data_IF_645230570352
#
_entry.id   IF_645230570352
#
_cell.length_a   1.000
_cell.length_b   1.000
_cell.length_c   1.000
_cell.angle_alpha   90.00
_cell.angle_beta   90.00
_cell.angle_gamma   90.00
#
_symmetry.space_group_name_H-M   'P 1'
#
loop_
_entity.id
_entity.type
_entity.pdbx_description
1 polymer ?
#
# COMPACT_ATOMS: atom_id res chain seq x y z
N UNK A 1 33.22 14.90 -0.97
CA UNK A 1 32.57 15.90 -0.74
C UNK A 1 33.25 16.77 -0.14
N UNK A 2 33.94 18.11 -0.25
CA UNK A 2 35.25 18.49 0.84
C UNK A 2 34.48 19.79 1.34
N UNK A 3 33.52 19.96 2.07
CA UNK A 3 32.78 20.89 2.60
C UNK A 3 33.02 20.81 4.35
N UNK A 4 33.46 21.82 4.99
CA UNK A 4 34.13 21.80 6.12
C UNK A 4 32.82 21.43 7.66
N UNK A 5 31.73 21.55 7.57
CA UNK A 5 30.21 21.83 7.78
C UNK A 5 29.95 19.88 8.00
N UNK A 6 30.06 19.70 6.20
CA UNK A 6 29.42 17.93 5.84
C UNK A 6 30.45 17.13 6.78
N UNK A 7 31.45 17.13 7.29
CA UNK A 7 32.29 16.43 7.60
C UNK A 7 32.00 16.27 9.08
N UNK A 8 31.83 17.23 9.42
CA UNK A 8 31.64 17.15 11.46
C UNK A 8 30.07 16.49 11.89
N UNK A 9 29.31 16.34 10.85
CA UNK A 9 27.70 15.89 11.00
C UNK A 9 27.49 14.44 10.37
N UNK A 10 28.51 14.13 9.70
CA UNK A 10 28.25 13.04 9.41
C UNK A 10 29.94 12.84 8.80
N UNK A 11 31.09 11.72 9.58
CA UNK A 11 31.92 11.48 9.46
C UNK A 11 32.45 10.23 8.50
N UNK A 12 30.82 9.52 8.30
CA UNK A 12 31.25 8.27 7.77
C UNK A 12 31.46 7.95 6.21
N UNK A 13 32.07 6.91 5.70
CA UNK A 13 32.15 7.21 4.40
C UNK A 13 31.11 6.71 3.31
N UNK A 14 30.88 8.04 2.07
CA UNK A 14 30.03 7.66 1.38
C UNK A 14 30.42 7.53 -0.20
N UNK A 15 29.66 6.76 -0.57
CA UNK A 15 30.05 6.56 -2.24
C UNK A 15 28.74 7.13 -3.09
N UNK A 16 29.34 7.86 -3.77
CA UNK A 16 28.45 8.27 -5.28
C UNK A 16 28.15 7.06 -6.36
N UNK A 17 27.13 6.51 -6.33
CA UNK A 17 26.64 5.15 -7.26
C UNK A 17 26.04 6.15 -8.72
N UNK A 18 26.34 6.20 -10.03
CA UNK A 18 25.57 6.57 -10.75
C UNK A 18 24.94 5.56 -11.68
N UNK A 19 23.70 5.67 -12.01
CA UNK A 19 23.44 4.22 -12.57
C UNK A 19 22.42 4.94 -14.19
N UNK A 20 22.30 4.07 -15.37
CA UNK A 20 21.93 4.52 -16.50
C UNK A 20 20.25 3.75 -15.64
N UNK A 21 19.16 4.20 -16.20
CA UNK A 21 18.07 3.29 -16.49
C UNK A 21 17.51 3.65 -17.85
N UNK A 22 17.85 2.64 -18.59
CA UNK A 22 17.68 2.46 -20.15
C UNK A 22 15.99 2.63 -20.00
N UNK A 23 14.86 2.44 -19.15
CA UNK A 23 13.43 2.56 -19.23
C UNK A 23 12.81 4.00 -20.00
N UNK A 24 13.67 4.55 -18.35
CA UNK A 24 13.17 6.18 -18.55
C UNK A 24 14.37 6.96 -19.25
N UNK A 25 15.29 6.16 -20.12
CA UNK A 25 16.68 6.66 -20.35
C UNK A 25 16.92 7.90 -19.59
N UNK A 26 17.73 7.71 -18.09
CA UNK A 26 17.89 9.05 -17.81
C UNK A 26 18.50 8.65 -16.59
N UNK A 27 19.85 9.14 -16.71
CA UNK A 27 21.31 8.82 -15.29
C UNK A 27 20.42 8.92 -13.84
N UNK A 28 19.94 8.47 -13.11
CA UNK A 28 20.02 8.20 -11.86
C UNK A 28 21.47 8.25 -11.06
N UNK A 29 21.51 9.19 -10.18
CA UNK A 29 22.29 9.24 -9.14
C UNK A 29 22.02 9.32 -7.65
N UNK A 30 22.49 8.50 -6.76
CA UNK A 30 22.40 8.29 -5.74
C UNK A 30 23.75 8.08 -5.04
N UNK A 31 23.56 8.71 -3.73
CA UNK A 31 24.84 9.25 -2.62
C UNK A 31 24.11 8.26 -1.16
N UNK A 32 24.87 7.08 -1.47
CA UNK A 32 24.64 5.79 -0.10
C UNK A 32 26.21 5.85 0.93
N UNK A 33 25.54 5.14 2.16
CA UNK A 33 26.83 4.80 3.23
C UNK A 33 26.98 3.15 3.36
N UNK A 34 26.12 2.61 2.42
CA UNK A 34 26.01 1.08 2.11
C UNK A 34 27.18 0.66 0.95
N UNK A 35 27.97 0.71 1.51
CA UNK A 35 29.55 0.18 0.63
C UNK A 35 29.41 -1.58 0.04
N UNK A 36 28.57 -2.60 0.39
CA UNK A 36 28.53 -3.83 0.32
C UNK A 36 27.68 -3.84 -0.89
N UNK A 37 26.37 -3.53 -1.23
CA UNK A 37 25.91 -3.72 -2.31
C UNK A 37 26.29 -3.24 -3.45
N UNK A 38 25.75 -3.44 -4.52
CA UNK A 38 26.40 -3.10 -5.92
C UNK A 38 25.72 -2.19 -6.45
N UNK A 39 25.93 -1.68 -7.24
CA UNK A 39 25.16 -0.27 -7.84
C UNK A 39 23.54 -0.73 -8.71
N UNK A 40 23.64 -1.94 -9.25
CA UNK A 40 22.31 -2.29 -9.39
C UNK A 40 21.19 -2.42 -8.28
N UNK A 41 22.15 -2.87 -7.32
CA UNK A 41 21.15 -3.65 -5.86
C UNK A 41 20.37 -1.81 -5.48
N UNK A 42 21.42 -1.12 -5.45
CA UNK A 42 21.22 0.62 -5.37
C UNK A 42 20.01 1.22 -5.80
N UNK A 43 20.38 0.65 -7.17
CA UNK A 43 18.84 1.16 -8.46
C UNK A 43 17.68 0.29 -8.34
N UNK A 44 17.64 -0.69 -7.75
CA UNK A 44 16.65 -1.66 -7.34
C UNK A 44 15.80 -0.99 -6.24
N UNK A 45 16.98 -1.40 -4.73
CA UNK A 45 16.22 -0.87 -3.62
C UNK A 45 15.63 0.82 -3.90
N UNK A 46 16.17 1.79 -4.26
CA UNK A 46 15.17 2.77 -4.78
C UNK A 46 14.28 2.64 -5.59
N UNK A 47 13.74 1.84 -6.81
CA UNK A 47 12.84 1.51 -7.41
C UNK A 47 11.94 1.14 -6.31
N UNK A 48 12.40 0.30 -5.10
CA UNK A 48 11.27 0.08 -4.40
C UNK A 48 10.64 0.53 -3.14
N UNK A 49 11.55 1.91 -3.17
CA UNK A 49 11.48 2.76 -2.62
C UNK A 49 9.88 3.34 -2.82
N UNK A 50 10.04 3.31 -4.92
CA UNK A 50 8.72 3.87 -4.41
C UNK A 50 7.24 3.24 -4.16
N UNK A 51 7.38 1.96 -4.10
CA UNK A 51 6.28 1.35 -3.26
C UNK A 51 5.52 1.86 -2.10
N UNK A 52 6.57 2.76 -1.40
CA UNK A 52 6.39 3.08 -0.33
C UNK A 52 5.79 4.42 -0.70
N UNK A 53 6.20 4.93 -1.23
CA UNK A 53 5.28 6.32 -2.05
C UNK A 53 3.73 5.71 -2.87
N UNK A 54 3.53 4.56 -3.19
CA UNK A 54 2.58 3.91 -3.72
C UNK A 54 1.45 3.55 -2.40
N UNK A 55 1.82 2.88 -1.65
CA UNK A 55 1.46 2.23 -0.06
C UNK A 55 0.93 3.64 0.60
N UNK A 56 1.37 4.62 0.80
CA UNK A 56 0.87 6.03 1.34
C UNK A 56 0.35 6.58 0.65
N UNK A 57 0.30 6.57 -1.00
CA UNK A 57 -0.95 7.07 -1.89
C UNK A 57 -2.30 6.09 -1.38
N UNK A 58 -1.81 5.05 -1.62
CA UNK A 58 -3.59 3.82 -1.15
C UNK A 58 -3.53 4.67 -0.02
N UNK A 59 -2.83 4.41 0.80
CA UNK A 59 -3.48 4.86 2.41
C UNK A 59 -4.44 6.17 2.58
N UNK A 60 -4.12 6.80 1.80
CA UNK A 60 -4.73 8.33 1.67
C UNK A 60 -5.43 8.02 0.83
N UNK A 61 -5.68 7.30 0.14
CA UNK A 61 -6.80 7.22 -0.84
C UNK A 61 -7.95 6.49 -0.63
N UNK A 62 -7.82 5.18 0.32
CA UNK A 62 -8.28 4.40 0.94
C UNK A 62 -8.99 4.88 1.84
N UNK A 63 -8.09 5.42 3.13
CA UNK A 63 -8.43 6.13 4.57
C UNK A 63 -9.55 7.39 3.84
N UNK A 64 -10.36 7.83 3.46
CA UNK A 64 -11.07 8.58 3.41
C UNK A 64 -11.64 8.15 4.93
N UNK A 65 -11.07 9.22 5.61
CA UNK A 65 -12.19 9.03 7.17
C UNK A 65 -13.49 9.97 6.97
N UNK A 66 -14.47 9.58 6.36
CA UNK A 66 -15.84 9.88 6.46
C UNK A 66 -16.17 10.78 7.55
N UNK A 67 -15.71 10.28 8.77
CA UNK A 67 -16.05 10.81 10.25
C UNK A 67 -15.13 10.31 11.01
N UNK A 68 -14.53 11.12 11.75
CA UNK A 68 -13.35 10.99 12.36
C UNK A 68 -14.19 10.68 14.11
N UNK A 69 -14.55 9.34 14.75
CA UNK A 69 -14.78 8.86 15.57
C UNK A 69 -14.12 9.34 17.11
N UNK A 70 -13.45 10.26 16.87
CA UNK A 70 -12.58 11.40 17.88
C UNK A 70 -11.88 11.91 17.53
N UNK A 71 -11.93 13.45 17.83
CA UNK A 71 -11.33 14.53 17.19
C UNK A 71 -9.63 14.75 18.15
N UNK A 72 -9.47 13.85 19.12
CA UNK A 72 -8.32 13.86 19.82
C UNK A 72 -6.99 13.45 18.88
N UNK A 73 -5.88 13.74 19.20
CA UNK A 73 -4.47 13.66 18.48
C UNK A 73 -4.46 11.75 18.44
N UNK A 74 -4.92 11.35 20.04
CA UNK A 74 -4.94 10.01 20.78
C UNK A 74 -5.38 8.97 19.21
N UNK A 75 -7.05 9.74 19.43
CA UNK A 75 -7.94 8.91 18.45
C UNK A 75 -7.32 8.75 16.75
N UNK A 76 -7.16 9.48 16.80
CA UNK A 76 -6.59 10.08 15.21
C UNK A 76 -5.43 9.22 14.73
N UNK A 77 -4.90 9.10 16.07
CA UNK A 77 -3.43 8.14 15.44
C UNK A 77 -3.70 6.56 15.57
N UNK A 78 -4.78 6.10 16.36
CA UNK A 78 -5.40 4.76 16.81
C UNK A 78 -6.32 4.37 15.43
N UNK A 79 -6.96 5.46 14.55
CA UNK A 79 -7.40 5.22 13.46
C UNK A 79 -6.71 4.77 12.19
N UNK A 80 -5.21 5.50 12.41
CA UNK A 80 -4.39 5.50 10.91
C UNK A 80 -3.99 3.88 11.77
N UNK A 81 -3.29 3.83 12.52
CA UNK A 81 -2.84 2.39 13.10
C UNK A 81 -4.08 1.23 12.59
N UNK A 82 -5.15 0.94 12.91
CA UNK A 82 -6.32 -0.15 12.97
C UNK A 82 -5.58 0.29 11.36
N UNK A 83 -6.32 1.84 10.47
CA UNK A 83 -5.81 0.99 9.13
C UNK A 83 -5.12 0.25 8.49
N UNK A 84 -3.58 0.56 8.91
CA UNK A 84 -2.73 -0.33 8.41
C UNK A 84 -2.39 -1.60 8.98
N UNK A 85 -2.95 -2.15 10.13
CA UNK A 85 -3.18 -3.18 10.53
C UNK A 85 -4.00 -4.18 9.19
N UNK A 86 -5.37 -3.69 9.53
CA UNK A 86 -6.77 -3.67 8.13
C UNK A 86 -5.73 -4.13 7.15
N UNK A 87 -5.00 -3.14 6.81
CA UNK A 87 -4.55 -3.51 5.11
C UNK A 87 -3.19 -4.52 4.98
N UNK A 88 -2.47 -4.57 6.04
CA UNK A 88 -1.52 -5.44 6.26
C UNK A 88 -2.20 -7.45 6.47
N UNK A 89 -3.48 -7.45 7.17
CA UNK A 89 -3.93 -8.97 7.53
C UNK A 89 -4.54 -9.01 6.17
N UNK A 90 -4.95 -7.76 5.29
CA UNK A 90 -5.94 -8.38 4.01
C UNK A 90 -4.35 -8.46 3.04
N UNK A 91 -3.47 -7.55 3.10
CA UNK A 91 -2.61 -8.19 2.13
C UNK A 91 -1.79 -9.44 2.20
N UNK A 92 -1.57 -10.22 3.82
CA UNK A 92 -1.33 -11.36 4.43
C UNK A 92 -2.62 -12.18 3.60
N UNK A 93 -3.60 -12.61 3.66
CA UNK A 93 -4.52 -13.15 3.20
C UNK A 93 -4.83 -13.10 1.90
N UNK A 94 -4.86 -12.25 1.00
CA UNK A 94 -4.80 -12.45 -0.45
C UNK A 94 -3.20 -13.26 -0.67
N UNK A 95 -1.76 -12.72 -0.03
CA UNK A 95 -0.83 -13.59 -0.59
C UNK A 95 -0.89 -14.70 -0.22
N UNK A 96 -1.15 -15.63 0.94
CA UNK A 96 -1.50 -17.01 1.38
C UNK A 96 -2.66 -17.82 0.65
N UNK A 97 -3.32 -17.13 -0.09
CA UNK A 97 -4.82 -17.63 -0.38
C UNK A 97 -4.48 -17.08 -1.96
N UNK A 98 -3.30 -16.67 -2.70
CA UNK A 98 -2.89 -16.73 -4.01
C UNK A 98 -4.04 -15.74 -4.53
N UNK A 99 -4.99 -14.78 -4.13
CA UNK A 99 -6.12 -14.57 -5.05
C UNK A 99 -5.70 -13.66 -5.73
N UNK A 100 -6.19 -14.21 -7.29
CA UNK A 100 -6.02 -13.08 -8.30
C UNK A 100 -7.33 -11.60 -8.36
N UNK A 101 -6.88 -11.00 -7.34
CA UNK A 101 -8.18 -10.03 -7.28
C UNK A 101 -7.02 -8.71 -6.66
N UNK A 102 -7.46 -7.51 -6.91
CA UNK A 102 -7.48 -6.75 -6.59
C UNK A 102 -7.71 -6.56 -4.79
N UNK A 103 -6.52 -5.81 -3.93
CA UNK A 103 -6.77 -5.44 -2.22
C UNK A 103 -8.00 -4.69 -2.54
N UNK A 104 -8.58 -4.23 -3.00
CA UNK A 104 -9.49 -2.97 -2.90
C UNK A 104 -10.79 -4.24 -2.86
N UNK A 105 -11.06 -5.08 -3.97
CA UNK A 105 -12.01 -6.39 -3.88
C UNK A 105 -12.16 -6.84 -2.83
N UNK A 106 -11.01 -7.48 -2.56
CA UNK A 106 -11.13 -8.14 -0.89
C UNK A 106 -11.35 -7.50 0.12
N UNK A 107 -10.78 -6.63 0.27
CA UNK A 107 -11.61 -5.34 1.33
C UNK A 107 -12.99 -5.16 0.83
N UNK A 108 -13.48 -5.10 0.21
CA UNK A 108 -14.60 -4.45 -0.14
C UNK A 108 -15.50 -5.93 0.40
N UNK A 109 -15.05 -7.19 -0.12
CA UNK A 109 -15.84 -8.39 0.29
C UNK A 109 -16.02 -8.25 1.76
N UNK A 110 -14.56 -8.79 2.25
CA UNK A 110 -14.43 -8.16 4.24
C UNK A 110 -15.45 -7.26 4.40
N UNK A 111 -15.86 -6.01 4.08
CA UNK A 111 -16.71 -5.19 4.46
C UNK A 111 -18.11 -5.69 3.77
N UNK A 112 -18.67 -6.41 3.48
CA UNK A 112 -20.06 -6.37 3.11
C UNK A 112 -20.05 -8.37 3.75
N UNK A 113 -18.92 -8.27 4.51
CA UNK A 113 -19.02 -10.02 4.80
C UNK A 113 -18.69 -9.81 6.54
N UNK A 114 -18.59 -8.82 7.17
CA UNK A 114 -17.88 -8.37 8.81
C UNK A 114 -18.11 -9.36 9.62
N UNK A 115 -19.34 -9.77 9.20
CA UNK A 115 -20.55 -10.83 10.32
C UNK A 115 -20.69 -12.11 10.05
N UNK A 116 -20.14 -12.34 8.56
CA UNK A 116 -19.82 -13.95 8.17
C UNK A 116 -18.75 -14.68 8.52
N UNK A 117 -19.65 -15.76 8.24
CA UNK A 117 -18.47 -16.89 9.60
C UNK A 117 -18.05 -17.90 8.93
N UNK A 118 -18.27 -17.48 7.65
CA UNK A 118 -17.96 -18.79 6.48
C UNK A 118 -16.59 -18.60 6.66
N UNK A 119 -15.76 -19.93 6.33
CA UNK A 119 -14.32 -19.81 6.05
C UNK A 119 -13.74 -18.80 4.59
N UNK A 120 -12.94 -18.48 4.36
CA UNK A 120 -12.26 -17.60 3.97
C UNK A 120 -12.26 -18.05 2.81
N UNK A 121 -11.67 -19.29 2.57
CA UNK A 121 -11.57 -19.71 0.79
C UNK A 121 -13.23 -19.39 0.41
N UNK A 122 -13.77 -20.34 1.05
CA UNK A 122 -15.63 -20.72 0.25
C UNK A 122 -16.12 -19.27 0.17
N UNK A 123 -15.92 -18.09 1.11
CA UNK A 123 -16.54 -16.61 0.48
C UNK A 123 -15.99 -16.25 -0.33
N UNK A 124 -14.55 -16.50 -0.66
CA UNK A 124 -13.78 -15.96 -1.53
C UNK A 124 -14.37 -16.64 -3.40
N UNK A 125 -14.24 -18.02 -3.23
CA UNK A 125 -15.48 -18.52 -3.98
C UNK A 125 -16.60 -18.43 -4.19
N UNK A 126 -17.16 -18.13 -3.29
CA UNK A 126 -19.02 -17.83 -3.62
C UNK A 126 -19.02 -16.00 -4.28
N UNK A 127 -18.45 -15.07 -3.73
CA UNK A 127 -17.95 -14.10 -4.30
C UNK A 127 -17.62 -14.04 -5.90
N UNK A 128 -17.26 -14.87 -6.17
CA UNK A 128 -16.35 -14.80 -7.74
C UNK A 128 -17.43 -15.25 -8.32
N UNK A 129 -18.70 -15.85 -7.95
CA UNK A 129 -19.85 -16.35 -8.79
C UNK A 129 -21.05 -15.32 -8.70
N UNK A 130 -20.65 -14.26 -7.97
CA UNK A 130 -21.54 -13.22 -7.66
C UNK A 130 -21.14 -11.76 -9.11
N UNK A 131 -19.96 -11.95 -8.92
CA UNK A 131 -19.58 -11.07 -9.97
C UNK A 131 -19.91 -11.46 -11.18
N UNK A 132 -20.27 -12.61 -11.48
CA UNK A 132 -20.50 -12.83 -13.26
C UNK A 132 -22.16 -12.92 -13.00
N UNK A 133 -23.03 -12.85 -11.79
CA UNK A 133 -24.51 -12.78 -11.64
C UNK A 133 -25.24 -11.72 -11.54
N UNK A 134 -24.22 -10.68 -10.81
CA UNK A 134 -25.17 -9.43 -10.07
C UNK A 134 -24.62 -8.29 -10.47
N UNK A 135 -24.19 -7.80 -11.38
CA UNK A 135 -23.86 -6.50 -11.74
C UNK A 135 -24.90 -6.33 -13.03
N UNK A 136 -25.63 -6.82 -13.21
CA UNK A 136 -27.17 -6.80 -13.65
C UNK A 136 -28.66 -6.49 -12.53
N UNK A 137 -28.44 -6.71 -11.30
CA UNK A 137 -29.86 -6.60 -10.19
C UNK A 137 -29.00 -5.76 -8.83
N UNK A 138 -28.62 -5.07 -9.22
CA UNK A 138 -28.25 -4.36 -7.82
C UNK A 138 -29.33 -2.96 -8.07
N UNK A 139 -30.56 -2.92 -8.69
CA UNK A 139 -31.64 -1.62 -8.65
C UNK A 139 -31.59 -1.60 -7.06
N UNK A 140 -30.85 -0.41 -6.22
CA UNK A 140 -31.24 -0.16 -4.97
C UNK A 140 -32.91 0.47 -5.02
N UNK A 141 -33.29 0.66 -4.56
CA UNK A 141 -34.41 0.77 -4.40
C UNK A 141 -34.22 2.69 -3.90
N UNK A 142 -34.60 3.69 -5.40
CA UNK A 142 -34.58 4.81 -4.88
C UNK A 142 -34.92 5.19 -3.83
N UNK A 143 -34.12 6.11 -2.34
CA UNK A 143 -35.07 6.49 -1.33
C UNK A 143 -35.83 7.90 -1.53
N UNK A 144 -35.47 8.52 -2.98
CA UNK A 144 -36.06 9.36 -2.98
C UNK A 144 -37.01 9.11 -4.27
N UNK A 145 -38.20 8.82 -3.95
CA UNK A 145 -39.35 8.77 -5.28
C UNK A 145 -40.16 9.69 -4.02
N UNK A 146 -40.62 10.86 -4.65
CA UNK A 146 -41.47 11.61 -4.40
C UNK A 146 -41.95 12.19 -6.30
#
# INVERSE_FOLDING_TARGET
MTGFYPKQYYPAHLRLVRYWDEEQKRELVFLINAMHISAPQVAELYKNRWQVELFFKWLKQHLKIKKFWGTTENSVRIQIYAAMCTYCLVAIVQKDMQLDRSTNEVLLIFSISLTDKTHLRDLFERTKFQNDKERFRLNEPNLFNF
#
